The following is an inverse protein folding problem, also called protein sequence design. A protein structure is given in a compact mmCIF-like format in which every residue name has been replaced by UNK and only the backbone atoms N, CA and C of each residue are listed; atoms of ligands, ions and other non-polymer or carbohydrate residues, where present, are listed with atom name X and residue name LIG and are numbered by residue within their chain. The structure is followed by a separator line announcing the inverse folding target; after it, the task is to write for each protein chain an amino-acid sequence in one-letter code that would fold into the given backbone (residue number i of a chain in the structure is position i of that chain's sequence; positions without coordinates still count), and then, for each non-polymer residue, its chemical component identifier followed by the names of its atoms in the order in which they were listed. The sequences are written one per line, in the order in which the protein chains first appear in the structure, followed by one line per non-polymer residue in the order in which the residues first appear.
data_IF_921610873167
#
_entry.id   IF_921610873167
#
_cell.length_a   1.000
_cell.length_b   1.000
_cell.length_c   1.000
_cell.angle_alpha   90.00
_cell.angle_beta   90.00
_cell.angle_gamma   90.00
#
_symmetry.space_group_name_H-M   'P 1'
#
loop_
_entity.id
_entity.type
_entity.pdbx_description
1 polymer ?
#
# COMPACT_ATOMS: atom_id res chain seq x y z
N UNK A 1 2.72 40.10 3.17
CA UNK A 1 3.13 38.38 3.55
C UNK A 1 2.48 37.81 2.31
N UNK A 2 2.32 37.72 0.81
CA UNK A 2 1.91 37.12 -0.36
C UNK A 2 2.09 35.82 0.11
N UNK A 3 0.90 34.48 0.41
CA UNK A 3 1.15 33.29 0.22
C UNK A 3 0.97 33.17 -0.99
N UNK A 4 2.38 32.36 -1.80
CA UNK A 4 2.27 32.07 -2.86
C UNK A 4 1.45 30.51 -3.19
N UNK A 5 0.45 31.15 -3.85
CA UNK A 5 -0.25 30.80 -4.55
C UNK A 5 0.32 28.83 -5.37
N UNK A 6 0.17 28.20 -4.78
CA UNK A 6 0.82 26.54 -4.87
C UNK A 6 0.04 26.52 -6.28
N UNK A 7 0.91 26.53 -7.60
CA UNK A 7 0.06 26.40 -8.70
C UNK A 7 0.21 24.97 -9.17
N UNK A 8 -0.91 24.44 -9.02
CA UNK A 8 -0.83 22.49 -9.40
C UNK A 8 -0.85 22.58 -11.12
N UNK A 9 0.34 21.45 -10.84
CA UNK A 9 0.67 20.97 -12.56
C UNK A 9 -0.62 20.10 -12.91
N UNK A 10 -1.15 20.15 -14.49
CA UNK A 10 -1.87 19.43 -15.17
C UNK A 10 -1.53 17.88 -15.44
N UNK A 11 -2.46 17.23 -14.23
CA UNK A 11 -1.88 15.24 -14.23
C UNK A 11 -2.84 14.75 -15.36
N UNK A 12 -2.56 13.45 -16.03
CA UNK A 12 -2.86 12.85 -16.57
C UNK A 12 -3.29 11.70 -16.18
N UNK A 13 -2.80 10.86 -14.94
CA UNK A 13 -3.39 9.71 -14.90
C UNK A 13 -2.57 9.71 -12.88
N UNK A 14 -3.60 8.74 -12.27
CA UNK A 14 -3.64 8.96 -10.73
C UNK A 14 -3.22 7.33 -10.60
N UNK A 15 -1.73 7.23 -9.89
CA UNK A 15 -1.56 6.13 -8.80
C UNK A 15 -1.44 6.37 -7.70
N UNK A 16 -2.09 5.23 -6.93
CA UNK A 16 -2.84 5.19 -5.53
C UNK A 16 -1.81 4.00 -4.96
N UNK A 17 -1.60 4.67 -3.67
CA UNK A 17 -1.32 3.76 -2.31
C UNK A 17 -2.51 2.58 -1.99
N UNK A 18 -2.80 1.29 -1.72
CA UNK A 18 -3.84 0.84 -0.86
C UNK A 18 -4.01 1.11 0.51
N UNK A 19 -3.02 0.31 1.01
CA UNK A 19 -3.35 0.19 2.66
C UNK A 19 -2.97 1.26 3.38
N UNK A 20 -4.30 1.99 4.07
CA UNK A 20 -4.03 3.53 5.11
C UNK A 20 -4.38 4.31 3.92
N UNK A 21 -4.77 4.40 2.67
CA UNK A 21 -5.38 5.30 1.41
C UNK A 21 -6.75 4.77 0.99
N UNK A 22 -6.61 3.84 0.27
CA UNK A 22 -7.87 3.23 -0.23
C UNK A 22 -8.55 2.98 0.73
N UNK A 23 -7.69 1.57 1.63
CA UNK A 23 -8.55 0.67 1.88
C UNK A 23 -8.06 0.98 3.38
N UNK A 24 -9.10 0.89 4.60
CA UNK A 24 -9.19 1.05 6.08
C UNK A 24 -8.33 -0.44 6.29
N UNK A 25 -7.22 -0.77 6.17
CA UNK A 25 -6.83 -1.73 6.32
C UNK A 25 -5.72 -1.84 7.65
N UNK A 26 -4.95 -0.67 8.17
CA UNK A 26 -4.57 -0.75 8.71
C UNK A 26 -4.70 -1.17 10.43
N UNK A 27 -5.73 -1.60 10.89
CA UNK A 27 -6.58 -1.85 11.89
C UNK A 27 -6.21 -3.30 12.08
N UNK A 28 -6.72 -4.26 10.47
CA UNK A 28 -6.70 -5.57 10.82
C UNK A 28 -5.14 -6.02 10.46
N UNK A 29 -3.99 -5.11 9.90
CA UNK A 29 -2.44 -5.40 10.07
C UNK A 29 -2.21 -5.44 11.58
N UNK A 30 -2.63 -4.41 12.61
CA UNK A 30 -2.23 -4.44 13.53
C UNK A 30 -2.41 -5.11 14.54
N UNK A 31 -4.15 -5.54 14.60
CA UNK A 31 -4.57 -7.14 15.16
C UNK A 31 -3.58 -8.38 14.87
N UNK A 32 -3.85 -8.16 13.60
CA UNK A 32 -3.18 -9.68 13.30
C UNK A 32 -1.38 -9.43 13.76
N UNK A 33 -0.57 -8.56 13.32
CA UNK A 33 0.56 -8.62 14.03
C UNK A 33 0.60 -8.30 15.53
N UNK A 34 -0.23 -7.67 16.16
CA UNK A 34 0.18 -8.28 17.69
C UNK A 34 -0.65 -9.38 17.97
N UNK A 35 -1.09 -10.29 17.48
CA UNK A 35 -1.54 -11.07 18.12
C UNK A 35 -0.78 -12.39 17.53
N UNK A 36 0.11 -12.30 17.05
CA UNK A 36 1.22 -13.46 16.29
C UNK A 36 2.50 -12.53 16.98
N UNK A 37 2.90 -11.57 16.55
CA UNK A 37 3.85 -11.38 17.99
C UNK A 37 3.82 -11.36 19.73
N UNK A 38 2.72 -11.23 20.28
CA UNK A 38 2.25 -11.90 21.55
C UNK A 38 2.80 -13.12 21.50
N UNK A 39 2.18 -14.26 20.68
CA UNK A 39 2.69 -15.56 20.71
C UNK A 39 4.16 -16.03 21.06
N UNK A 40 4.80 -14.91 20.50
CA UNK A 40 6.85 -14.89 20.25
C UNK A 40 6.88 -14.40 22.02
N UNK A 41 6.23 -14.01 22.48
CA UNK A 41 6.66 -13.40 24.00
C UNK A 41 6.82 -11.98 24.03
N UNK A 42 6.62 -11.13 23.05
CA UNK A 42 7.18 -9.63 22.25
C UNK A 42 5.83 -9.25 22.27
N UNK A 43 5.71 -7.31 21.93
CA UNK A 43 5.07 -6.68 21.74
C UNK A 43 5.00 -6.04 20.45
N UNK A 44 3.77 -5.60 19.44
CA UNK A 44 4.20 -5.05 18.29
C UNK A 44 3.41 -3.97 18.63
N UNK A 45 4.49 -3.11 18.79
CA UNK A 45 4.84 -1.28 19.24
C UNK A 45 4.26 -0.86 18.19
N UNK A 46 4.18 0.68 18.43
CA UNK A 46 3.81 1.55 17.17
C UNK A 46 5.31 1.84 16.52
N UNK A 47 6.18 1.98 17.37
CA UNK A 47 7.99 2.35 16.92
C UNK A 47 8.30 1.43 15.85
N UNK A 48 7.94 -0.01 16.13
CA UNK A 48 7.96 -0.79 15.73
C UNK A 48 7.28 -1.14 13.76
N UNK A 49 5.69 -0.74 14.53
CA UNK A 49 5.28 -0.45 13.16
C UNK A 49 6.03 0.49 12.19
N UNK A 50 6.19 1.54 13.51
CA UNK A 50 6.90 2.83 11.76
C UNK A 50 8.16 2.15 11.39
N UNK A 51 9.02 1.13 11.99
CA UNK A 51 10.40 1.10 11.30
C UNK A 51 9.59 -0.20 10.02
N UNK A 52 8.63 -0.47 9.24
CA UNK A 52 8.46 -1.56 8.61
C UNK A 52 7.63 -1.09 7.80
N UNK A 53 6.29 -0.45 7.97
CA UNK A 53 5.56 0.10 6.90
C UNK A 53 6.23 0.39 5.64
N UNK A 54 5.00 -0.17 4.66
CA UNK A 54 4.95 0.41 3.35
C UNK A 54 6.70 -0.57 3.14
N UNK A 55 7.08 -1.17 3.34
CA UNK A 55 8.21 -2.08 2.88
C UNK A 55 7.92 -3.67 2.56
N UNK A 56 8.21 -4.45 1.75
CA UNK A 56 8.52 -5.26 1.48
C UNK A 56 7.79 -6.34 2.62
N UNK A 57 6.79 -7.27 1.97
CA UNK A 57 6.34 -7.90 3.55
C UNK A 57 7.22 -8.61 3.82
N UNK A 58 8.04 -9.74 3.25
CA UNK A 58 9.33 -10.58 4.13
C UNK A 58 10.41 -9.34 4.80
N UNK A 59 10.73 -8.30 4.17
CA UNK A 59 11.61 -7.88 4.62
C UNK A 59 10.95 -6.95 6.04
N UNK A 60 9.83 -6.44 6.08
CA UNK A 60 8.91 -5.98 7.30
C UNK A 60 9.37 -7.25 8.30
N UNK A 61 9.11 -8.54 8.33
CA UNK A 61 9.07 -9.59 9.43
C UNK A 61 10.54 -9.68 9.12
N UNK A 62 11.86 -9.77 8.95
CA UNK A 62 13.05 -9.83 9.23
C UNK A 62 12.85 -8.27 9.69
N UNK A 63 12.97 -7.27 9.49
CA UNK A 63 13.69 -6.22 10.62
C UNK A 63 12.57 -6.35 11.65
N UNK A 64 11.24 -6.84 12.04
CA UNK A 64 10.60 -7.56 13.38
C UNK A 64 10.91 -8.20 14.11
N UNK A 65 11.62 -9.17 13.25
CA UNK A 65 12.47 -10.34 14.27
C UNK A 65 13.96 -9.71 14.60
N UNK A 66 14.87 -9.04 14.30
CA UNK A 66 15.55 -8.51 14.51
C UNK A 66 15.43 -7.12 15.51
N UNK A 67 14.25 -6.30 15.37
CA UNK A 67 14.42 -5.39 16.10
C UNK A 67 13.43 -6.07 17.66
N UNK A 68 12.72 -6.94 17.84
CA UNK A 68 11.90 -7.10 18.65
C UNK A 68 12.46 -8.49 19.45
N UNK A 69 13.80 -8.89 18.13
CA UNK A 69 14.25 -9.92 19.38
C UNK A 69 13.95 -11.70 19.49
N UNK A 70 12.90 -11.81 18.16
CA UNK A 70 12.09 -12.87 18.44
C UNK A 70 12.83 -14.12 18.00
N UNK A 71 12.64 -14.96 18.81
CA UNK A 71 13.51 -16.38 18.56
C UNK A 71 12.39 -17.48 18.48
N UNK A 72 13.32 -18.17 16.96
CA UNK A 72 12.55 -19.75 16.77
C UNK A 72 11.46 -19.56 15.36
N UNK A 73 11.40 -18.00 15.47
CA UNK A 73 10.44 -18.07 13.79
C UNK A 73 11.55 -17.07 13.04
N UNK A 74 11.46 -17.52 11.58
CA UNK A 74 11.79 -16.98 10.48
C UNK A 74 10.58 -16.08 9.90
N UNK A 75 11.00 -14.95 9.02
CA UNK A 75 9.79 -14.21 8.31
C UNK A 75 8.67 -14.70 7.57
N UNK A 76 8.99 -16.05 6.94
CA UNK A 76 7.78 -17.55 6.30
C UNK A 76 6.94 -17.56 7.11
N UNK A 77 7.63 -18.23 8.24
CA UNK A 77 6.89 -18.29 9.67
C UNK A 77 5.52 -17.61 9.75
N UNK A 78 6.54 -16.34 10.24
CA UNK A 78 5.61 -15.33 10.89
C UNK A 78 4.39 -14.51 9.63
N UNK A 79 5.18 -15.02 8.26
CA UNK A 79 4.16 -14.65 7.02
C UNK A 79 2.93 -15.33 7.02
N UNK A 80 3.21 -16.52 7.30
CA UNK A 80 2.03 -17.25 7.37
C UNK A 80 0.87 -17.09 8.36
N UNK A 81 1.24 -17.05 9.50
CA UNK A 81 1.12 -16.94 10.70
C UNK A 81 -0.20 -15.71 10.82
N UNK A 82 0.74 -14.49 10.24
CA UNK A 82 -0.18 -13.09 10.26
C UNK A 82 -0.93 -13.20 9.22
N UNK A 83 -0.79 -13.98 8.03
CA UNK A 83 -1.78 -14.17 6.91
C UNK A 83 -3.24 -14.67 6.95
N UNK A 84 -2.73 -15.97 7.72
CA UNK A 84 -3.71 -17.18 7.98
C UNK A 84 -4.97 -15.80 9.19
N UNK A 85 -4.57 -15.24 10.15
CA UNK A 85 -5.48 -14.32 10.68
C UNK A 85 -5.80 -13.24 9.75
N UNK A 86 -5.04 -12.03 9.06
CA UNK A 86 -5.93 -11.23 8.18
C UNK A 86 -6.91 -11.59 7.31
N UNK A 87 -6.87 -13.27 6.68
CA UNK A 87 -7.91 -14.03 5.60
C UNK A 87 -9.19 -13.67 6.50
N UNK A 88 -9.17 -13.68 7.67
CA UNK A 88 -10.40 -13.98 8.72
C UNK A 88 -11.24 -12.43 9.13
N UNK A 89 -10.38 -11.34 8.77
CA UNK A 89 -10.86 -9.72 9.08
C UNK A 89 -10.70 -9.20 7.38
N UNK A 90 -9.96 -9.34 6.74
CA UNK A 90 -9.55 -8.22 5.57
C UNK A 90 -10.49 -8.37 4.44
N UNK A 91 -11.93 -9.49 4.42
CA UNK A 91 -13.10 -9.47 3.95
C UNK A 91 -13.76 -8.14 4.13
N UNK A 92 -13.96 -7.74 5.17
CA UNK A 92 -14.62 -6.94 5.86
C UNK A 92 -14.08 -5.61 5.84
N UNK A 93 -13.40 -5.44 5.36
CA UNK A 93 -11.91 -3.84 5.41
C UNK A 93 -12.97 -3.09 4.20
N UNK A 94 -12.87 -1.93 4.48
CA UNK A 94 -13.92 -0.80 3.89
C UNK A 94 -12.88 -0.05 3.39
N UNK A 95 -13.24 0.74 2.37
CA UNK A 95 -12.77 1.68 1.80
C UNK A 95 -12.25 3.33 2.59
N UNK A 96 -11.53 3.58 2.70
CA UNK A 96 -11.33 5.27 3.49
C UNK A 96 -12.41 6.13 3.00
N UNK A 97 -13.26 7.06 3.83
CA UNK A 97 -13.96 8.01 3.54
C UNK A 97 -13.64 8.60 2.93
N UNK A 98 -14.66 9.02 1.49
CA UNK A 98 -13.93 9.80 0.15
C UNK A 98 -13.34 8.80 -1.04
N UNK A 99 -12.71 7.87 -0.64
CA UNK A 99 -11.72 7.22 -1.48
C UNK A 99 -12.72 6.49 -2.90
N UNK A 100 -13.89 6.09 -2.40
CA UNK A 100 -14.88 5.56 -3.35
C UNK A 100 -15.60 6.48 -3.96
N UNK A 101 -15.93 8.05 -4.06
CA UNK A 101 -16.15 9.26 -4.42
C UNK A 101 -14.92 9.54 -5.57
N UNK A 102 -14.18 9.83 -5.17
CA UNK A 102 -12.83 10.24 -5.60
C UNK A 102 -12.47 8.98 -6.94
N UNK A 103 -12.36 8.09 -6.71
CA UNK A 103 -12.44 6.71 -7.70
C UNK A 103 -13.02 6.90 -8.82
N UNK A 104 -14.78 7.13 -8.44
CA UNK A 104 -15.74 7.23 -9.26
C UNK A 104 -15.66 8.52 -10.38
N UNK A 105 -15.19 9.67 -9.41
CA UNK A 105 -14.98 10.73 -10.39
C UNK A 105 -14.13 10.76 -11.29
N UNK A 106 -12.75 10.36 -11.00
CA UNK A 106 -11.93 9.85 -11.81
C UNK A 106 -12.01 9.25 -13.28
N UNK A 107 -12.75 7.94 -12.91
CA UNK A 107 -13.28 7.40 -13.54
C UNK A 107 -14.76 8.28 -14.78
N UNK A 108 -15.28 8.63 -14.32
CA UNK A 108 -16.20 9.16 -14.89
C UNK A 108 -15.75 10.15 -15.93
N UNK A 109 -14.61 11.11 -15.57
CA UNK A 109 -13.43 11.99 -16.48
C UNK A 109 -12.38 11.08 -17.29
N UNK A 110 -12.91 9.78 -17.17
CA UNK A 110 -11.44 9.05 -18.01
C UNK A 110 -10.29 9.05 -17.45
N UNK A 111 -10.14 9.61 -16.86
CA UNK A 111 -8.64 9.23 -15.93
C UNK A 111 -8.05 8.06 -15.63
N UNK A 112 -7.53 8.01 -16.13
CA UNK A 112 -6.77 5.81 -15.95
C UNK A 112 -5.70 6.41 -14.75
N UNK A 113 -6.41 5.06 -13.70
CA UNK A 113 -5.78 5.46 -12.69
C UNK A 113 -5.07 3.47 -12.05
N UNK A 114 -4.05 3.15 -11.39
CA UNK A 114 -3.61 2.28 -11.02
C UNK A 114 -3.53 1.87 -9.74
N UNK A 115 -3.41 0.88 -8.85
CA UNK A 115 -3.48 0.80 -7.30
C UNK A 115 -1.39 0.03 -7.39
N UNK A 116 -0.64 0.84 -6.68
CA UNK A 116 0.89 0.94 -6.07
C UNK A 116 0.95 -0.21 -4.80
N UNK A 117 0.29 -1.41 -4.46
CA UNK A 117 0.70 -2.37 -3.06
C UNK A 117 1.90 -2.82 -2.52
N UNK A 118 2.17 -2.65 -1.45
CA UNK A 118 3.01 -3.87 -0.52
C UNK A 118 2.30 -4.81 0.12
N UNK A 119 1.02 -4.69 -0.06
CA UNK A 119 0.61 -5.86 1.08
C UNK A 119 1.07 -7.11 0.24
N UNK A 120 1.11 -8.36 1.01
CA UNK A 120 0.84 -9.39 0.14
C UNK A 120 -0.62 -9.82 -0.99
N UNK A 121 -0.09 -10.33 -1.63
CA UNK A 121 -0.73 -10.94 -2.94
C UNK A 121 -2.22 -11.31 -3.03
N UNK A 122 -2.53 -12.17 -1.53
CA UNK A 122 -3.53 -13.20 -1.42
C UNK A 122 -4.61 -12.21 -0.71
N UNK A 123 -3.99 -11.14 0.12
CA UNK A 123 -4.58 -9.84 1.02
C UNK A 123 -5.29 -8.93 -0.49
N UNK A 124 -4.97 -9.30 -1.62
CA UNK A 124 -4.92 -8.19 -2.59
C UNK A 124 -6.15 -8.52 -3.22
N UNK A 125 -6.20 -9.89 -3.67
CA UNK A 125 -7.09 -11.21 -4.48
C UNK A 125 -8.34 -10.65 -3.70
N UNK A 126 -8.45 -10.91 -1.83
CA UNK A 126 -9.18 -11.17 -1.39
C UNK A 126 -10.54 -9.63 -1.74
N UNK A 127 -9.58 -8.66 -1.21
CA UNK A 127 -10.30 -7.43 -1.76
C UNK A 127 -10.72 -7.08 -2.85
N UNK A 128 -10.54 -7.95 -4.39
CA UNK A 128 -10.61 -7.79 -5.02
C UNK A 128 -12.30 -8.17 -5.33
N UNK A 129 -11.76 -9.32 -4.59
CA UNK A 129 -13.11 -9.83 -4.85
C UNK A 129 -14.10 -9.37 -4.21
N UNK A 130 -14.13 -8.88 -3.19
CA UNK A 130 -15.10 -8.39 -1.72
C UNK A 130 -15.45 -7.29 -2.64
N UNK A 131 -14.86 -6.29 -3.10
CA UNK A 131 -14.79 -5.18 -4.32
C UNK A 131 -15.05 -4.64 -5.45
N UNK A 132 -14.76 -5.97 -6.59
CA UNK A 132 -15.07 -6.02 -7.67
C UNK A 132 -15.66 -4.64 -8.25
N UNK A 133 -16.93 -4.29 -8.53
CA UNK A 133 -17.39 -3.03 -8.99
C UNK A 133 -16.19 -2.05 -8.85
N UNK A 134 -15.44 -1.59 -7.11
CA UNK A 134 -14.62 -0.51 -7.46
C UNK A 134 -12.97 -0.57 -7.93
N UNK A 135 -12.75 -1.99 -8.17
CA UNK A 135 -11.66 -2.60 -8.04
C UNK A 135 -11.44 -2.59 -9.84
N UNK A 136 -12.80 -2.72 -10.44
CA UNK A 136 -12.29 -2.96 -11.73
C UNK A 136 -12.38 -1.72 -12.64
N UNK A 137 -12.37 -0.40 -11.93
CA UNK A 137 -12.00 0.90 -12.32
C UNK A 137 -10.88 1.29 -12.28
N UNK A 138 -10.06 0.25 -12.13
CA UNK A 138 -8.10 0.47 -11.75
C UNK A 138 -7.71 -0.11 -13.71
N UNK A 139 -6.78 0.35 -14.32
CA UNK A 139 -5.98 -0.16 -15.51
C UNK A 139 -5.66 -1.53 -14.68
N UNK A 140 -5.00 -1.24 -13.82
CA UNK A 140 -4.13 -2.52 -13.47
C UNK A 140 -3.52 -2.51 -11.47
N UNK A 141 -2.96 -3.21 -11.26
CA UNK A 141 -2.28 -2.81 -9.78
C UNK A 141 -1.00 -3.86 -9.93
N UNK A 142 -0.22 -3.17 -9.16
CA UNK A 142 0.99 -3.51 -8.95
C UNK A 142 1.37 -3.91 -7.42
N UNK A 143 1.56 -5.01 -7.46
CA UNK A 143 1.89 -5.99 -5.76
C UNK A 143 3.21 -6.07 -5.63
N UNK A 144 4.56 -5.53 -4.63
CA UNK A 144 5.77 -5.72 -4.68
C UNK A 144 5.81 -7.12 -4.22
N UNK A 145 5.10 -7.71 -3.32
CA UNK A 145 5.25 -9.29 -2.91
C UNK A 145 6.06 -10.26 -3.87
N UNK A 146 4.92 -10.41 -5.39
CA UNK A 146 5.40 -10.95 -6.40
C UNK A 146 5.87 -9.79 -7.99
N UNK A 147 6.32 -8.93 -7.50
CA UNK A 147 6.23 -8.16 -8.53
C UNK A 147 7.75 -7.70 -8.82
N UNK A 148 8.58 -8.74 -9.69
CA UNK A 148 10.02 -8.75 -9.74
C UNK A 148 10.72 -7.37 -10.43
N UNK A 149 9.84 -6.37 -10.97
CA UNK A 149 10.37 -5.24 -11.15
C UNK A 149 10.46 -4.36 -10.40
N UNK A 150 9.76 -4.54 -9.20
CA UNK A 150 10.36 -3.98 -8.02
C UNK A 150 11.36 -3.97 -7.30
N UNK A 151 12.39 -3.60 -7.56
CA UNK A 151 13.56 -3.87 -7.14
C UNK A 151 13.84 -3.18 -5.53
N UNK A 152 13.37 -1.71 -5.50
CA UNK A 152 13.20 -1.85 -3.90
C UNK A 152 11.83 -1.13 -3.10
N UNK A 153 11.62 -1.49 -2.01
CA UNK A 153 10.41 -1.33 -1.51
C UNK A 153 10.64 -0.21 -0.94
N UNK A 154 9.48 0.26 -0.61
CA UNK A 154 9.00 1.63 -0.06
C UNK A 154 9.71 1.84 0.94
N UNK A 155 10.37 2.88 1.25
CA UNK A 155 9.81 3.94 0.92
C UNK A 155 10.70 4.59 -0.50
N UNK A 156 11.49 3.60 -1.03
CA UNK A 156 12.13 4.10 -2.17
C UNK A 156 10.18 4.04 -3.60
N UNK A 157 10.74 4.92 -4.58
CA UNK A 157 9.63 5.50 -5.49
C UNK A 157 9.41 4.22 -6.56
N UNK A 158 10.51 2.61 -6.89
CA UNK A 158 9.95 1.73 -7.65
C UNK A 158 8.95 1.00 -8.03
N UNK A 159 8.35 1.26 -7.09
CA UNK A 159 6.96 0.30 -7.21
C UNK A 159 6.00 1.44 -7.87
N UNK A 160 6.16 2.62 -7.96
CA UNK A 160 5.24 3.55 -8.24
C UNK A 160 5.37 3.94 -10.06
N UNK A 161 7.09 4.07 -10.48
CA UNK A 161 7.86 3.91 -11.59
C UNK A 161 7.37 2.41 -12.73
N UNK A 162 7.57 1.49 -12.20
CA UNK A 162 6.89 0.22 -12.02
C UNK A 162 5.62 -0.02 -12.44
N UNK A 163 4.71 0.81 -11.85
CA UNK A 163 2.97 1.27 -11.86
C UNK A 163 3.29 2.05 -13.31
N UNK A 164 3.61 3.40 -13.06
CA UNK A 164 3.30 3.93 -14.44
C UNK A 164 3.75 3.57 -15.69
N UNK A 165 5.18 2.27 -15.95
CA UNK A 165 5.63 1.90 -17.24
C UNK A 165 4.05 1.23 -17.39
N UNK A 166 3.40 0.42 -16.72
CA UNK A 166 2.33 0.10 -16.74
C UNK A 166 1.21 0.80 -17.89
N UNK A 167 0.95 1.73 -17.51
CA UNK A 167 0.07 2.30 -18.61
C UNK A 167 0.62 2.48 -20.05
N UNK A 168 -0.40 2.49 -20.92
CA UNK A 168 -0.41 2.69 -22.57
C UNK A 168 0.64 3.84 -22.68
N UNK A 169 1.87 3.71 -23.39
CA UNK A 169 2.51 5.69 -23.62
C UNK A 169 3.43 5.54 -22.71
N UNK A 170 3.42 5.16 -21.52
CA UNK A 170 4.16 5.29 -20.65
C UNK A 170 4.80 6.67 -20.26
N UNK A 171 3.47 7.13 -19.45
CA UNK A 171 3.42 8.87 -19.21
C UNK A 171 4.40 9.50 -18.55
N UNK A 172 4.84 10.36 -18.80
CA UNK A 172 6.25 10.96 -18.39
C UNK A 172 5.63 11.67 -16.20
N UNK A 173 6.65 11.30 -15.56
CA UNK A 173 6.64 11.60 -14.13
C UNK A 173 5.86 12.53 -13.97
N UNK A 174 5.62 13.66 -14.57
CA UNK A 174 5.83 15.15 -14.48
C UNK A 174 3.63 15.25 -14.92
N UNK A 175 2.96 14.44 -15.35
CA UNK A 175 1.70 14.29 -15.96
C UNK A 175 1.29 12.85 -14.75
N UNK A 176 1.51 12.37 -13.76
CA UNK A 176 1.23 11.61 -12.71
C UNK A 176 1.06 12.29 -11.39
N UNK A 177 -0.18 11.76 -11.22
CA UNK A 177 -0.59 11.75 -9.55
C UNK A 177 -0.22 10.54 -8.73
N UNK A 178 0.12 10.80 -7.82
CA UNK A 178 0.90 9.65 -6.91
C UNK A 178 0.20 9.83 -5.19
N UNK A 179 0.01 9.45 -4.63
CA UNK A 179 -0.75 9.20 -2.94
C UNK A 179 -0.24 8.34 -1.91
N UNK A 180 0.56 8.06 -1.16
CA UNK A 180 0.26 7.91 -0.21
C UNK A 180 0.17 7.81 1.33
N UNK A 181 0.00 6.97 2.02
CA UNK A 181 -0.51 7.23 3.80
C UNK A 181 0.85 7.81 4.19
N UNK A 182 0.80 8.56 5.39
CA UNK A 182 1.98 9.16 6.07
C UNK A 182 2.41 7.66 6.99
N UNK A 183 3.67 7.61 6.86
CA UNK A 183 4.82 8.65 6.90
C UNK A 183 5.76 8.74 5.57
N UNK A 184 5.53 8.17 4.91
CA UNK A 184 6.25 7.60 3.31
C UNK A 184 6.54 8.69 2.25
N UNK A 185 6.06 9.36 2.36
CA UNK A 185 5.49 10.82 1.24
C UNK A 185 6.62 10.74 0.47
N UNK A 186 7.66 10.34 -0.35
CA UNK A 186 8.85 11.22 -0.62
C UNK A 186 9.04 12.42 -1.35
N UNK A 187 9.31 13.36 -0.95
CA UNK A 187 9.36 14.92 -1.92
C UNK A 187 8.81 14.95 -2.81
N UNK A 188 9.09 14.00 -3.72
CA UNK A 188 8.77 13.93 -5.11
C UNK A 188 7.06 14.38 -5.98
N UNK A 189 6.13 13.28 -4.56
CA UNK A 189 4.63 13.94 -4.81
C UNK A 189 3.81 14.14 -3.73
N UNK A 190 2.92 15.25 -3.77
CA UNK A 190 1.84 15.47 -3.16
C UNK A 190 1.19 16.08 -4.05
N UNK A 191 -0.21 15.53 -4.25
CA UNK A 191 -1.08 16.08 -4.23
C UNK A 191 -1.85 17.05 -3.01
N UNK A 192 -1.46 17.60 -2.69
CA UNK A 192 -2.34 18.94 -2.04
C UNK A 192 -1.84 19.97 -1.50
#
# INVERSE_FOLDING_TARGET
MTSAKNQFKPVTHCIFDMDGLLIDSEKIYRVAFSAVIARYGRVYTNEAKMKVIGKHPLDSLRTLIDLLKIKGATPEKLAEEIKELMKVWIKDAKFKPGAKKLIRHLAAHKIPMAIATSAWVEMVDILRACHRKTFSLFHHIVVSDTDPEVARSKPAPDIFFVCASRFPKNPPPERLAFEMAPPHVPPLIRLL
#
